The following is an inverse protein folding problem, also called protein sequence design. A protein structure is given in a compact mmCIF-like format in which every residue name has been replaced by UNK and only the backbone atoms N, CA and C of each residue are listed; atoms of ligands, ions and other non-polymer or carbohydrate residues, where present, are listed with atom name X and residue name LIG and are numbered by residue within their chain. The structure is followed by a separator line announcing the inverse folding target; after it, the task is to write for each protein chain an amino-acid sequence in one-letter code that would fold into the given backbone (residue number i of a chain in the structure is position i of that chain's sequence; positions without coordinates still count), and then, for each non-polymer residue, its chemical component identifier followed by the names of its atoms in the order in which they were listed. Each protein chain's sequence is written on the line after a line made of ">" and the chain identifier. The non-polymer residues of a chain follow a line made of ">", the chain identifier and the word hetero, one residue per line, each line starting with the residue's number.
data_IF_449800524172
#
_entry.id   IF_449800524172
#
_cell.length_a   1.000
_cell.length_b   1.000
_cell.length_c   1.000
_cell.angle_alpha   90.00
_cell.angle_beta   90.00
_cell.angle_gamma   90.00
#
_symmetry.space_group_name_H-M   'P 1'
#
loop_
_entity.id
_entity.type
_entity.pdbx_description
1 polymer ?
#
# COMPACT_ATOMS: atom_id res chain seq x y z
N UNK A 1 1.12 -60.33 -31.81
CA UNK A 1 0.71 -59.76 -30.57
C UNK A 1 1.58 -59.45 -29.91
N UNK A 2 1.74 -58.06 -29.96
CA UNK A 2 2.89 -56.86 -29.19
C UNK A 2 2.19 -55.88 -28.35
N UNK A 3 2.41 -55.79 -27.29
CA UNK A 3 2.11 -55.24 -26.32
C UNK A 3 3.06 -53.72 -25.75
N UNK A 4 2.11 -52.59 -26.09
CA UNK A 4 2.66 -51.03 -26.09
C UNK A 4 3.50 -50.90 -24.59
N UNK A 5 5.04 -50.51 -24.78
CA UNK A 5 5.40 -50.14 -23.40
C UNK A 5 4.99 -49.32 -23.05
N UNK A 6 4.53 -48.68 -21.60
CA UNK A 6 4.31 -47.31 -21.41
C UNK A 6 5.50 -46.37 -20.84
N UNK A 7 5.44 -45.73 -21.10
CA UNK A 7 6.94 -44.43 -20.92
C UNK A 7 6.36 -44.27 -19.39
N UNK A 8 7.19 -44.18 -18.47
CA UNK A 8 6.89 -43.26 -17.26
C UNK A 8 7.48 -41.91 -17.71
N UNK A 9 6.57 -40.81 -17.56
CA UNK A 9 6.85 -39.52 -17.48
C UNK A 9 7.29 -39.50 -16.34
N UNK A 10 8.93 -38.72 -16.34
CA UNK A 10 9.63 -38.04 -15.20
C UNK A 10 9.08 -36.64 -14.68
N UNK A 11 8.30 -37.08 -13.59
CA UNK A 11 7.84 -35.51 -12.81
C UNK A 11 9.03 -35.07 -12.36
N UNK A 12 8.93 -33.52 -12.84
CA UNK A 12 9.94 -32.20 -12.57
C UNK A 12 9.95 -32.10 -11.21
N UNK A 13 10.51 -32.80 -10.23
CA UNK A 13 10.60 -31.92 -8.53
C UNK A 13 10.63 -30.88 -8.59
N UNK A 14 9.65 -29.64 -8.77
CA UNK A 14 9.84 -28.47 -8.23
C UNK A 14 10.49 -27.96 -6.87
N UNK A 15 11.77 -27.46 -7.00
CA UNK A 15 12.74 -26.69 -5.79
C UNK A 15 11.62 -25.52 -5.14
N UNK A 16 10.81 -26.16 -4.02
CA UNK A 16 10.38 -25.80 -3.10
C UNK A 16 11.50 -24.25 -2.32
N UNK A 17 11.16 -23.06 -3.09
CA UNK A 17 11.97 -21.78 -2.54
C UNK A 17 11.60 -21.95 -1.09
N UNK A 18 12.11 -21.98 -0.45
CA UNK A 18 11.78 -21.90 1.16
C UNK A 18 11.85 -20.17 1.15
N UNK A 19 11.06 -19.42 0.97
CA UNK A 19 10.84 -18.37 0.95
C UNK A 19 11.11 -17.94 2.88
N UNK A 20 12.90 -17.60 2.75
CA UNK A 20 12.85 -16.35 4.27
C UNK A 20 11.95 -15.54 4.91
N UNK A 21 11.35 -16.22 6.18
CA UNK A 21 10.24 -15.63 6.76
C UNK A 21 11.03 -14.17 7.29
N UNK A 22 10.59 -12.90 6.90
CA UNK A 22 11.20 -11.53 6.66
C UNK A 22 10.90 -11.47 8.52
N UNK A 23 11.95 -10.72 9.22
CA UNK A 23 12.28 -10.08 10.02
C UNK A 23 11.52 -9.45 10.85
N UNK A 24 10.77 -9.84 11.96
CA UNK A 24 9.55 -8.83 12.20
C UNK A 24 10.48 -7.68 13.17
N UNK A 25 10.74 -6.47 12.65
CA UNK A 25 11.15 -5.22 12.99
C UNK A 25 10.78 -4.50 14.13
N UNK A 26 10.57 -4.49 15.09
CA UNK A 26 9.82 -3.80 16.17
C UNK A 26 10.18 -2.16 16.15
N UNK A 27 9.25 -1.70 15.64
CA UNK A 27 8.97 -0.22 15.08
C UNK A 27 8.10 0.42 16.19
N UNK A 28 8.33 1.12 17.07
CA UNK A 28 6.80 1.80 17.81
C UNK A 28 6.53 3.07 16.97
N UNK A 29 6.73 3.67 16.60
CA UNK A 29 6.70 4.90 15.86
C UNK A 29 7.47 5.15 14.30
N UNK A 30 6.07 5.59 13.78
CA UNK A 30 6.75 5.59 12.20
C UNK A 30 5.67 6.61 11.67
N UNK A 31 6.28 6.71 9.97
CA UNK A 31 5.61 7.74 9.21
C UNK A 31 4.33 7.22 8.56
N UNK A 32 3.69 7.75 8.45
CA UNK A 32 2.41 6.98 7.39
C UNK A 32 2.04 7.80 6.42
N UNK A 33 2.47 7.70 4.76
CA UNK A 33 2.80 8.04 3.92
C UNK A 33 1.19 7.87 3.18
N UNK A 34 0.46 8.99 2.94
CA UNK A 34 -1.13 8.69 2.21
C UNK A 34 -1.00 9.72 0.72
N UNK A 35 -0.69 9.01 -0.54
CA UNK A 35 -0.89 9.56 -1.47
C UNK A 35 -2.40 9.12 -2.25
N UNK A 36 -3.15 10.39 -2.51
CA UNK A 36 -4.22 10.55 -2.74
C UNK A 36 -4.21 11.36 -4.29
N UNK A 37 -4.73 10.23 -5.49
CA UNK A 37 -5.20 10.94 -6.75
C UNK A 37 -6.55 10.72 -6.96
N UNK A 38 -7.08 11.57 -7.92
CA UNK A 38 -8.44 11.12 -7.84
C UNK A 38 -8.59 9.85 -8.62
N UNK A 39 -7.69 9.17 -9.12
CA UNK A 39 -7.53 7.60 -9.60
C UNK A 39 -7.29 6.11 -8.73
N UNK A 40 -6.52 6.91 -7.21
CA UNK A 40 -5.72 6.28 -6.91
C UNK A 40 -5.29 6.48 -5.64
N UNK A 41 -5.65 5.67 -4.51
CA UNK A 41 -4.90 5.97 -3.19
C UNK A 41 -3.99 4.96 -2.41
N UNK A 42 -2.38 5.31 -2.20
CA UNK A 42 -2.03 4.59 -2.00
C UNK A 42 -1.32 4.86 -0.50
N UNK A 43 -1.04 3.90 0.42
CA UNK A 43 -0.82 4.51 1.67
C UNK A 43 0.88 3.14 2.14
N UNK A 44 1.43 3.90 2.52
CA UNK A 44 2.59 3.03 2.89
C UNK A 44 2.88 3.76 3.96
N UNK A 45 3.46 2.64 4.99
CA UNK A 45 4.07 2.81 6.54
C UNK A 45 5.51 2.90 6.11
N UNK A 46 6.36 3.40 6.77
CA UNK A 46 7.89 3.55 6.93
C UNK A 46 7.81 3.92 8.98
N UNK A 47 9.32 3.47 8.74
CA UNK A 47 10.20 4.05 9.96
C UNK A 47 10.14 5.45 9.96
N UNK A 48 11.04 5.59 11.39
CA UNK A 48 11.76 7.52 11.16
C UNK A 48 12.70 7.45 9.94
N UNK A 49 13.70 6.58 9.45
CA UNK A 49 14.71 6.24 8.34
C UNK A 49 14.54 6.68 6.90
N UNK A 50 12.95 6.18 6.72
CA UNK A 50 12.13 5.87 5.68
C UNK A 50 12.31 4.06 5.38
N UNK A 51 12.59 3.42 5.51
CA UNK A 51 12.14 2.07 5.67
C UNK A 51 10.85 1.90 5.51
N UNK A 52 10.32 1.17 4.67
CA UNK A 52 9.28 0.84 4.44
C UNK A 52 8.66 -0.64 5.18
N UNK A 53 7.85 0.00 6.28
CA UNK A 53 7.16 -1.35 6.68
C UNK A 53 5.99 -2.19 6.32
N UNK A 54 5.15 -1.31 5.71
CA UNK A 54 3.64 -1.82 4.81
C UNK A 54 3.53 -1.08 3.88
N UNK A 55 2.66 -1.39 2.78
CA UNK A 55 2.32 -0.60 2.21
C UNK A 55 0.99 -1.76 1.11
N UNK A 56 -0.28 -0.81 1.52
CA UNK A 56 -1.38 -1.36 0.49
C UNK A 56 -1.69 0.29 -0.69
N UNK A 57 -2.40 -0.30 -1.88
CA UNK A 57 -2.84 0.64 -2.67
C UNK A 57 -4.28 0.12 -2.60
N UNK A 58 -5.32 0.79 -3.04
CA UNK A 58 -6.54 0.27 -3.80
C UNK A 58 -6.80 -0.39 -4.29
N UNK A 59 -5.78 -0.42 -6.30
CA UNK A 59 -5.39 -1.22 -6.54
C UNK A 59 -5.01 -2.66 -6.24
N UNK A 60 -4.36 -2.91 -5.37
CA UNK A 60 -3.44 -4.03 -4.48
C UNK A 60 -4.72 -5.32 -4.00
N UNK A 61 -6.15 -4.29 -3.74
CA UNK A 61 -7.21 -4.84 -2.97
C UNK A 61 -7.78 -5.61 -4.05
N UNK A 62 -8.16 -5.26 -5.25
CA UNK A 62 -8.64 -5.88 -6.68
C UNK A 62 -9.74 -5.05 -6.74
N UNK A 63 -9.88 -3.64 -6.06
CA UNK A 63 -10.45 -2.68 -6.66
C UNK A 63 -9.44 -2.05 -8.58
N UNK A 64 -10.79 -1.98 -9.29
CA UNK A 64 -10.51 -1.73 -10.52
C UNK A 64 -10.76 -0.63 -11.07
N UNK A 65 -11.11 -0.12 -12.35
CA UNK A 65 -10.98 1.19 -12.86
C UNK A 65 -11.33 2.37 -11.90
N UNK A 66 -12.50 2.45 -11.98
CA UNK A 66 -13.01 4.37 -11.12
C UNK A 66 -13.07 4.06 -9.48
N UNK A 67 -13.44 2.63 -9.36
CA UNK A 67 -13.66 2.39 -7.61
C UNK A 67 -12.55 2.48 -6.92
N UNK A 68 -11.22 2.24 -7.75
CA UNK A 68 -9.78 2.46 -6.92
C UNK A 68 -9.78 4.17 -6.12
N UNK A 69 -10.60 4.99 -6.75
CA UNK A 69 -10.43 6.79 -6.28
C UNK A 69 -11.86 6.47 -5.19
N UNK A 70 -12.20 5.54 -5.17
CA UNK A 70 -13.61 6.05 -4.16
C UNK A 70 -12.86 5.93 -2.35
N UNK A 71 -13.47 6.39 -1.16
CA UNK A 71 -12.69 6.67 -0.47
C UNK A 71 -13.22 5.45 0.48
N UNK A 72 -13.96 4.50 -0.14
CA UNK A 72 -14.20 3.21 0.67
C UNK A 72 -12.71 2.40 0.88
N UNK A 73 -12.36 2.49 -1.26
CA UNK A 73 -11.49 1.72 -1.22
C UNK A 73 -10.41 2.11 -0.40
N UNK A 74 -9.82 3.73 -0.27
CA UNK A 74 -8.74 4.31 0.63
C UNK A 74 -9.09 3.87 1.91
N UNK A 75 -9.70 3.21 2.54
CA UNK A 75 -10.18 2.87 3.94
C UNK A 75 -9.90 1.66 4.17
N UNK A 76 -10.27 0.72 3.16
CA UNK A 76 -9.55 -0.38 2.74
C UNK A 76 -7.86 -0.93 2.43
N UNK A 77 -7.17 0.26 1.84
CA UNK A 77 -6.00 0.01 2.14
C UNK A 77 -5.16 0.30 2.89
N UNK A 78 -6.15 1.31 3.56
CA UNK A 78 -5.24 2.10 5.04
C UNK A 78 -5.36 0.96 5.88
N UNK A 79 -6.58 0.16 6.43
CA UNK A 79 -6.82 -0.56 7.26
C UNK A 79 -5.79 -1.96 7.27
N UNK A 80 -5.48 -2.23 5.84
CA UNK A 80 -4.80 -3.50 5.42
C UNK A 80 -3.44 -3.46 5.97
N UNK A 81 -2.73 -2.20 5.80
CA UNK A 81 -1.64 -1.17 5.74
C UNK A 81 -1.45 -1.28 7.27
N UNK A 82 -2.28 -0.46 8.22
CA UNK A 82 -2.34 -0.45 9.13
C UNK A 82 -1.94 -1.76 9.85
N UNK A 83 -3.33 -3.18 9.93
CA UNK A 83 -2.85 -4.03 10.58
C UNK A 83 -1.31 -4.99 10.26
N UNK A 84 -1.16 -5.08 8.84
CA UNK A 84 0.59 -5.31 8.29
C UNK A 84 1.39 -4.80 9.39
N UNK A 85 1.45 -3.19 9.18
CA UNK A 85 2.26 -2.61 10.56
C UNK A 85 2.56 -2.65 11.67
N UNK A 86 1.08 -3.00 12.39
CA UNK A 86 0.97 -3.53 14.10
C UNK A 86 1.50 -4.71 14.26
N UNK A 87 1.94 -5.95 13.10
CA UNK A 87 2.79 -6.85 13.29
C UNK A 87 4.03 -6.63 13.62
N UNK A 88 4.69 -5.47 12.84
CA UNK A 88 6.07 -4.74 13.02
C UNK A 88 5.89 -3.95 14.59
N UNK A 89 4.77 -4.42 15.36
CA UNK A 89 4.89 -3.81 16.96
C UNK A 89 4.72 -1.72 16.82
N UNK A 90 4.07 -1.40 15.47
CA UNK A 90 4.02 0.18 15.27
C UNK A 90 2.45 0.13 16.18
N UNK A 91 2.62 1.34 16.64
CA UNK A 91 1.89 2.10 18.05
C UNK A 91 1.20 3.57 17.78
N UNK A 92 2.35 4.25 17.11
CA UNK A 92 1.97 5.45 16.69
C UNK A 92 2.51 6.11 15.37
N UNK A 93 2.11 6.97 15.02
CA UNK A 93 2.53 7.42 13.40
C UNK A 93 2.43 9.36 13.65
N UNK A 94 3.60 9.82 12.17
CA UNK A 94 2.97 11.07 12.06
C UNK A 94 2.55 10.84 10.20
N UNK A 95 1.34 11.26 10.05
CA UNK A 95 0.60 11.24 8.99
C UNK A 95 0.97 12.26 8.11
N UNK A 96 1.45 12.36 6.62
CA UNK A 96 1.78 13.00 5.78
C UNK A 96 0.56 12.26 4.49
N UNK A 97 0.25 13.50 4.12
CA UNK A 97 -1.13 13.39 3.08
C UNK A 97 -0.37 14.10 1.57
N UNK A 98 -0.51 13.41 0.64
CA UNK A 98 -0.07 13.88 -0.54
C UNK A 98 -1.45 14.05 -1.60
N UNK A 99 -1.76 14.90 -2.70
CA UNK A 99 -3.15 15.18 -3.95
C UNK A 99 -4.24 15.37 -3.31
N UNK A 100 -4.74 15.21 -4.50
CA UNK A 100 -6.32 16.09 -4.62
C UNK A 100 -7.80 15.02 -4.09
N UNK A 101 -7.26 13.61 -4.01
CA UNK A 101 -7.97 12.38 -3.89
C UNK A 101 -8.86 12.49 -2.84
N UNK A 102 -10.37 11.73 -3.19
CA UNK A 102 -11.48 12.00 -2.01
C UNK A 102 -10.80 10.84 -0.83
N UNK A 103 -9.56 10.13 -1.22
CA UNK A 103 -9.74 9.12 -0.17
C UNK A 103 -8.92 9.82 1.33
N UNK A 104 -8.48 10.80 1.12
CA UNK A 104 -6.99 11.88 1.96
C UNK A 104 -7.97 11.38 3.70
N UNK A 105 -9.79 11.79 3.40
CA UNK A 105 -10.06 11.92 5.01
C UNK A 105 -10.04 10.77 5.41
N UNK A 106 -10.68 9.75 4.84
CA UNK A 106 -10.98 8.03 4.94
C UNK A 106 -9.73 7.04 5.42
N UNK A 107 -8.74 7.43 4.44
CA UNK A 107 -7.57 6.69 4.76
C UNK A 107 -7.55 6.88 6.26
N UNK A 108 -6.56 8.30 6.99
CA UNK A 108 -6.39 8.79 8.46
C UNK A 108 -7.63 8.35 9.01
N UNK A 109 -8.93 7.94 9.27
CA UNK A 109 -9.78 7.44 10.08
C UNK A 109 -9.56 6.30 9.72
N UNK A 110 -9.26 5.43 8.81
CA UNK A 110 -8.52 4.36 9.26
C UNK A 110 -8.05 3.90 10.03
N UNK A 111 -7.01 4.60 9.64
CA UNK A 111 -5.32 4.37 10.67
C UNK A 111 -5.75 4.61 12.20
N UNK A 112 -6.59 5.34 12.42
CA UNK A 112 -7.30 5.70 14.05
C UNK A 112 -7.83 4.12 14.15
N UNK A 113 -8.96 3.72 13.27
CA UNK A 113 -9.89 2.84 13.62
C UNK A 113 -9.19 1.47 13.68
N UNK A 114 -8.27 1.18 12.96
CA UNK A 114 -7.13 0.18 13.28
C UNK A 114 -6.15 0.07 14.59
N UNK A 115 -6.34 1.30 15.58
CA UNK A 115 -5.48 1.11 16.94
C UNK A 115 -4.22 1.54 16.84
N UNK A 116 -3.66 2.59 15.41
CA UNK A 116 -2.72 3.42 15.97
C UNK A 116 -3.42 4.96 16.24
N UNK A 117 -2.14 5.01 16.77
CA UNK A 117 -2.40 6.22 17.44
C UNK A 117 -2.03 7.36 16.28
N UNK A 118 -2.58 8.68 15.36
CA UNK A 118 -2.12 9.43 14.93
C UNK A 118 -1.62 10.91 15.75
N UNK A 119 -0.07 11.08 15.70
CA UNK A 119 0.34 12.07 16.66
C UNK A 119 0.26 13.64 15.94
N UNK A 120 0.58 13.42 14.63
CA UNK A 120 0.46 14.74 13.52
C UNK A 120 -0.16 15.04 12.26
N UNK A 121 -0.52 15.20 11.43
CA UNK A 121 -0.71 15.51 10.32
C UNK A 121 -0.71 16.69 9.61
N UNK A 122 -0.10 16.43 8.37
CA UNK A 122 0.69 17.14 7.79
C UNK A 122 0.24 17.24 5.99
N UNK A 123 -0.17 17.99 5.34
CA UNK A 123 -0.18 18.00 4.25
C UNK A 123 0.78 18.33 3.21
N UNK A 124 1.67 17.37 2.52
CA UNK A 124 2.98 17.35 1.89
C UNK A 124 2.83 17.82 0.34
N UNK A 125 1.62 17.63 0.02
CA UNK A 125 1.38 17.79 -1.82
C UNK A 125 2.33 19.04 -2.47
N UNK A 126 3.12 18.62 -3.24
CA UNK A 126 4.19 19.83 -3.81
C UNK A 126 3.47 20.28 -4.74
N UNK A 127 3.94 21.87 -4.40
CA UNK A 127 3.35 22.88 -5.08
C UNK A 127 4.98 23.62 -6.22
N UNK A 128 4.71 23.71 -7.23
CA UNK A 128 5.61 24.07 -8.21
C UNK A 128 6.26 25.31 -8.09
N UNK A 129 7.27 25.89 -8.05
CA UNK A 129 7.48 27.53 -8.10
C UNK A 129 7.57 27.70 -9.49
N UNK A 130 6.71 27.63 -10.10
CA UNK A 130 6.30 27.90 -11.33
C UNK A 130 7.16 27.17 -12.32
N UNK A 131 7.43 25.75 -12.22
CA UNK A 131 7.76 24.80 -12.24
C UNK A 131 7.53 24.38 -14.10
N UNK A 132 8.32 23.33 -14.78
CA UNK A 132 7.30 22.63 -16.08
C UNK A 132 6.24 23.02 -16.28
N UNK A 133 6.31 23.56 -17.73
CA UNK A 133 5.06 23.93 -18.45
C UNK A 133 3.99 22.06 -18.15
N UNK A 134 2.74 22.55 -17.71
CA UNK A 134 2.24 21.61 -17.57
C UNK A 134 1.89 20.95 -19.39
N UNK A 135 0.82 19.69 -19.35
CA UNK A 135 0.89 19.04 -20.40
C UNK A 135 -0.56 20.06 -21.15
N UNK A 136 -0.84 19.86 -22.27
CA UNK A 136 -1.90 20.49 -22.68
C UNK A 136 -3.20 19.66 -22.36
N UNK A 137 -4.82 20.80 -21.97
CA UNK A 137 -5.97 20.08 -21.85
C UNK A 137 -5.92 18.65 -22.36
N UNK A 138 -6.92 17.83 -21.86
CA UNK A 138 -7.40 16.66 -22.54
C UNK A 138 -7.96 16.92 -23.31
N UNK A 139 -8.74 16.55 -24.56
CA UNK A 139 -9.37 16.64 -25.31
C UNK A 139 -10.62 15.27 -24.40
N UNK A 140 -12.04 15.91 -25.14
CA UNK A 140 -12.58 14.81 -24.20
C UNK A 140 -13.90 14.72 -25.39
#
# INVERSE_FOLDING_TARGET
>A
MAKPEQKAAAGKAGKNKKFKKRERKNVPFGICHIQASFNNTIVTITDQVGNTLSWKSSGSLGFRGSRKGTPFAAQQAASNAASMARDHGLRAVDVRVAGPGSGRESAIRALAAAGIEVRSIRDVTPVPHNGCRPPKRRRV
#
